data_IF_688226882722
#
_entry.id   IF_688226882722
#
_cell.length_a   1.000
_cell.length_b   1.000
_cell.length_c   1.000
_cell.angle_alpha   90.00
_cell.angle_beta   90.00
_cell.angle_gamma   90.00
#
_symmetry.space_group_name_H-M   'P 1'
#
loop_
_entity.id
_entity.type
_entity.pdbx_description
1 polymer ?
#
# COMPACT_ATOMS: atom_id res chain seq x y z
N UNK A 1 19.68 23.21 17.00
CA UNK A 1 18.35 22.34 16.37
C UNK A 1 19.50 21.51 15.41
N UNK A 2 19.58 20.69 15.83
CA UNK A 2 20.01 19.35 15.20
C UNK A 2 19.28 19.17 13.81
N UNK A 3 20.18 19.81 12.66
CA UNK A 3 19.39 19.24 11.63
C UNK A 3 19.81 17.76 11.03
N UNK A 4 18.84 16.79 10.69
CA UNK A 4 19.13 15.71 10.64
C UNK A 4 19.89 15.65 9.25
N UNK A 5 20.57 14.65 9.20
CA UNK A 5 21.94 14.47 8.44
C UNK A 5 21.09 14.13 7.05
N UNK A 6 21.62 14.24 5.63
CA UNK A 6 21.05 13.80 4.16
C UNK A 6 21.10 12.23 4.68
N UNK A 7 21.86 11.42 5.12
CA UNK A 7 22.48 10.34 5.49
C UNK A 7 21.42 9.49 6.49
N UNK A 8 21.14 10.24 7.51
CA UNK A 8 19.74 9.88 8.53
C UNK A 8 18.23 10.00 7.63
N UNK A 9 18.56 11.12 6.67
CA UNK A 9 17.18 11.07 6.46
C UNK A 9 16.74 9.89 5.28
N UNK A 10 17.92 9.20 4.43
CA UNK A 10 17.73 8.14 3.78
C UNK A 10 17.88 7.09 4.16
N UNK A 11 18.60 6.58 5.52
CA UNK A 11 17.98 5.85 6.33
C UNK A 11 16.17 5.34 7.04
N UNK A 12 16.29 6.81 7.84
CA UNK A 12 14.59 6.78 7.84
C UNK A 12 13.64 6.50 6.96
N UNK A 13 13.94 6.65 5.43
CA UNK A 13 13.00 6.28 4.79
C UNK A 13 13.08 4.88 4.21
N UNK A 14 13.98 4.10 4.80
CA UNK A 14 14.27 2.65 4.40
C UNK A 14 13.10 2.03 4.63
N UNK A 15 13.17 2.16 6.29
CA UNK A 15 11.47 0.76 6.97
C UNK A 15 10.57 1.07 6.49
N UNK A 16 9.98 -0.11 6.58
CA UNK A 16 8.07 0.11 6.06
C UNK A 16 7.48 0.16 7.37
N UNK A 17 6.32 0.74 7.57
CA UNK A 17 5.68 1.57 8.60
C UNK A 17 5.58 -0.36 9.90
N UNK A 18 5.51 -1.59 9.05
CA UNK A 18 5.06 -2.71 9.44
C UNK A 18 6.37 -3.25 10.54
N UNK A 19 7.67 -2.80 9.89
CA UNK A 19 9.04 -3.61 10.52
C UNK A 19 9.19 -2.21 12.01
N UNK A 20 8.87 -0.85 11.72
CA UNK A 20 9.15 -0.03 12.36
C UNK A 20 8.43 0.09 13.52
N UNK A 21 6.78 -0.50 13.70
CA UNK A 21 5.77 -0.97 14.63
C UNK A 21 6.00 -1.85 15.47
N UNK A 22 6.43 -3.05 14.49
CA UNK A 22 7.28 -4.57 15.51
C UNK A 22 7.91 -4.63 16.58
N UNK A 23 8.75 -3.24 16.02
CA UNK A 23 10.01 -3.08 17.12
C UNK A 23 9.32 -1.46 17.94
N UNK A 24 8.38 -0.97 17.92
CA UNK A 24 8.75 0.65 18.45
C UNK A 24 7.12 0.17 19.13
N UNK A 25 5.99 -0.04 19.00
CA UNK A 25 4.71 -0.59 19.63
C UNK A 25 4.42 -2.01 18.47
N UNK A 26 4.44 -3.15 18.80
CA UNK A 26 4.00 -4.21 18.89
C UNK A 26 2.55 -4.63 19.69
N UNK A 27 2.16 -4.20 20.55
CA UNK A 27 0.76 -4.88 21.13
C UNK A 27 0.08 -3.84 20.31
N UNK A 28 0.05 -2.60 19.35
CA UNK A 28 -0.60 -1.67 18.61
C UNK A 28 -1.26 -2.20 16.97
N UNK A 29 -0.04 -3.80 16.76
CA UNK A 29 -0.62 -4.34 15.67
C UNK A 29 -1.55 -5.54 15.91
N UNK A 30 -3.12 -5.52 14.53
CA UNK A 30 -3.44 -6.17 15.17
C UNK A 30 -3.39 -7.00 13.50
N UNK A 31 -3.43 -8.52 13.35
CA UNK A 31 -3.85 -9.08 12.35
C UNK A 31 -4.70 -9.08 11.54
N UNK A 32 -5.30 -9.00 10.97
CA UNK A 32 -6.57 -9.01 9.61
C UNK A 32 -6.53 -9.67 8.71
N UNK A 33 -5.32 -10.32 8.35
CA UNK A 33 -5.37 -11.24 7.47
C UNK A 33 -3.68 -11.80 7.27
N UNK A 34 -3.67 -12.55 6.34
CA UNK A 34 -1.85 -13.02 5.91
C UNK A 34 -0.94 -12.09 6.00
N UNK A 35 -0.75 -10.81 5.02
CA UNK A 35 -0.10 -9.18 5.04
C UNK A 35 -1.22 -8.37 5.01
N UNK A 36 -2.28 -8.28 6.21
CA UNK A 36 -2.92 -7.19 6.36
C UNK A 36 -2.86 -6.99 7.76
N UNK A 37 -2.63 -5.50 8.39
CA UNK A 37 -2.52 -5.43 9.88
C UNK A 37 -3.68 -4.27 9.84
N UNK A 38 -3.89 -3.91 11.01
CA UNK A 38 -4.55 -2.63 11.80
C UNK A 38 -3.70 -2.42 13.24
N UNK A 39 -4.19 -0.79 13.62
CA UNK A 39 -4.19 -0.33 14.62
C UNK A 39 -5.09 -0.26 15.22
N UNK A 40 -4.72 -0.37 16.78
CA UNK A 40 -5.89 -0.93 17.71
C UNK A 40 -6.06 0.51 18.09
N UNK A 41 -5.55 1.29 17.87
CA UNK A 41 -5.51 2.89 18.24
C UNK A 41 -6.25 3.79 17.02
N UNK A 42 -6.34 3.29 16.48
CA UNK A 42 -6.65 3.59 14.59
C UNK A 42 -7.31 2.78 13.79
N UNK A 43 -8.17 1.81 14.31
CA UNK A 43 -9.03 0.83 13.46
C UNK A 43 -9.11 1.26 12.39
N UNK A 44 -9.47 1.93 11.57
CA UNK A 44 -9.61 2.22 9.94
C UNK A 44 -8.07 2.50 9.42
N UNK A 45 -7.15 2.55 10.37
CA UNK A 45 -6.02 2.35 9.30
C UNK A 45 -5.35 1.07 9.56
N UNK A 46 -5.26 0.84 7.81
CA UNK A 46 -4.80 -0.48 7.51
C UNK A 46 -3.21 -1.16 6.59
N UNK A 47 -2.37 -1.77 7.25
CA UNK A 47 -1.26 -1.67 6.91
C UNK A 47 -1.21 -3.05 5.66
N UNK A 48 -0.53 -3.00 4.33
CA UNK A 48 -0.92 -4.29 3.79
C UNK A 48 0.32 -4.09 2.46
N UNK A 49 0.86 -5.28 2.52
CA UNK A 49 2.24 -5.12 1.79
C UNK A 49 3.20 -3.94 1.60
N UNK A 50 3.56 -3.79 3.19
CA UNK A 50 4.35 -2.32 3.30
C UNK A 50 3.95 -1.10 2.85
N UNK A 51 2.25 -1.13 2.57
CA UNK A 51 1.79 0.41 2.59
C UNK A 51 0.64 0.74 3.46
N UNK A 52 0.14 1.52 3.99
CA UNK A 52 -0.75 2.00 4.68
C UNK A 52 -1.81 3.12 4.35
N UNK A 53 -3.05 2.58 4.86
CA UNK A 53 -4.06 3.79 4.56
C UNK A 53 -5.02 4.07 5.42
N UNK A 54 -5.13 5.40 5.60
CA UNK A 54 -6.08 5.73 7.09
C UNK A 54 -7.42 6.27 6.59
N UNK A 55 -8.48 5.45 6.13
CA UNK A 55 -9.44 5.65 5.71
C UNK A 55 -10.53 6.36 6.16
N UNK A 56 -10.47 6.81 7.41
CA UNK A 56 -11.06 8.18 8.24
C UNK A 56 -10.74 8.87 7.73
N UNK A 57 -9.40 9.56 7.83
CA UNK A 57 -8.74 10.95 7.45
C UNK A 57 -8.54 10.89 5.85
N UNK A 58 -9.35 11.24 5.05
CA UNK A 58 -9.40 11.36 3.84
C UNK A 58 -8.48 11.01 2.84
N UNK A 59 -8.32 9.62 3.47
CA UNK A 59 -7.55 8.09 2.60
C UNK A 59 -5.91 8.64 2.70
N UNK A 60 -5.64 9.19 4.01
CA UNK A 60 -4.48 9.34 4.11
C UNK A 60 -3.43 8.34 4.16
N UNK A 61 -2.32 8.09 3.32
CA UNK A 61 -1.15 6.74 3.12
C UNK A 61 -0.09 7.37 2.75
N UNK A 62 0.48 6.10 2.57
CA UNK A 62 2.22 5.98 2.45
C UNK A 62 2.81 5.37 2.65
N UNK A 63 3.96 4.63 2.54
CA UNK A 63 5.10 3.65 1.81
C UNK A 63 5.68 3.42 3.47
N UNK A 64 6.44 4.49 3.69
CA UNK A 64 7.39 4.73 5.10
C UNK A 64 7.15 4.89 6.66
N UNK A 65 7.60 4.45 7.37
CA UNK A 65 7.10 4.51 8.69
C UNK A 65 7.44 6.68 9.07
N UNK A 66 8.25 6.95 8.42
CA UNK A 66 8.27 8.61 8.55
C UNK A 66 7.23 8.93 8.20
N UNK A 67 6.42 8.51 7.18
CA UNK A 67 5.42 9.78 6.39
C UNK A 67 4.14 9.09 7.89
N UNK A 68 3.94 7.94 8.22
CA UNK A 68 3.28 7.70 9.42
C UNK A 68 3.71 8.53 10.62
N UNK A 69 4.90 8.69 11.43
CA UNK A 69 4.87 9.59 12.10
C UNK A 69 4.64 11.02 12.39
N UNK A 70 5.04 11.74 10.92
CA UNK A 70 4.72 13.02 10.51
C UNK A 70 2.89 13.08 10.36
N UNK A 71 2.28 11.99 9.46
CA UNK A 71 1.00 12.72 9.04
C UNK A 71 0.23 12.09 10.06
N UNK A 72 0.47 10.81 10.75
CA UNK A 72 -0.88 10.38 12.19
C UNK A 72 -0.25 11.11 13.22
N UNK A 73 1.01 10.53 13.82
CA UNK A 73 1.33 10.97 15.05
C UNK A 73 1.93 12.89 15.10
N UNK A 74 1.95 13.72 14.17
CA UNK A 74 1.91 15.11 14.49
C UNK A 74 3.23 15.42 14.66
N UNK A 75 4.44 14.29 14.38
CA UNK A 75 5.53 14.82 15.17
C UNK A 75 6.39 15.17 13.83
N UNK A 76 7.31 16.44 14.33
CA UNK A 76 7.90 17.25 13.62
C UNK A 76 8.75 15.61 12.88
N UNK A 77 9.35 17.03 11.43
CA UNK A 77 10.66 15.81 10.94
C UNK A 77 11.67 15.40 11.93
N UNK A 78 12.42 16.44 12.09
CA UNK A 78 13.55 15.49 12.81
C UNK A 78 13.22 15.05 13.82
N UNK A 79 12.28 15.16 14.64
CA UNK A 79 12.23 14.26 16.21
C UNK A 79 11.75 12.29 15.47
N UNK A 80 10.99 12.86 14.18
CA UNK A 80 10.62 11.51 13.33
C UNK A 80 11.76 10.54 12.87
N UNK A 81 12.52 11.48 12.07
CA UNK A 81 14.19 10.93 11.66
C UNK A 81 14.89 9.99 12.91
N UNK A 82 15.06 11.20 13.65
CA UNK A 82 15.73 10.38 14.63
C UNK A 82 14.71 8.84 15.36
N UNK A 83 13.65 9.02 16.21
CA UNK A 83 13.11 8.15 16.39
C UNK A 83 13.31 6.70 15.72
N UNK A 84 12.97 6.67 14.31
CA UNK A 84 13.47 5.72 13.21
C UNK A 84 14.88 5.34 13.30
N UNK A 85 15.71 6.36 13.47
CA UNK A 85 17.19 5.78 13.02
C UNK A 85 17.42 5.63 14.60
N UNK A 86 16.86 5.17 15.96
CA UNK A 86 17.31 5.15 17.57
C UNK A 86 16.52 3.75 17.16
N UNK A 87 15.51 3.34 16.55
CA UNK A 87 15.06 2.29 16.49
C UNK A 87 14.93 1.21 15.55
N UNK A 88 15.45 1.21 14.56
CA UNK A 88 16.14 0.69 13.21
C UNK A 88 17.50 0.81 13.40
N UNK A 89 18.36 1.76 13.61
CA UNK A 89 20.03 1.78 13.85
C UNK A 89 20.79 0.86 14.38
N UNK A 90 19.79 0.20 15.27
CA UNK A 90 20.65 -0.78 16.67
C UNK A 90 20.95 -2.46 15.78
N UNK A 91 20.17 -2.64 14.63
CA UNK A 91 20.52 -3.90 13.68
C UNK A 91 20.71 -3.88 12.78
N UNK A 92 21.68 -3.81 11.99
CA UNK A 92 22.28 -4.38 10.83
C UNK A 92 22.24 -5.77 10.97
N UNK A 93 21.03 -6.36 11.13
CA UNK A 93 20.87 -7.22 10.21
C UNK A 93 19.98 -7.25 8.66
N UNK A 94 20.79 -7.42 8.05
CA UNK A 94 20.32 -6.74 6.81
C UNK A 94 19.25 -9.09 6.29
N UNK A 95 18.37 -9.26 6.95
CA UNK A 95 17.51 -9.31 6.18
C UNK A 95 17.68 -9.01 4.64
N UNK A 96 18.69 -9.39 3.79
CA UNK A 96 18.36 -9.61 2.68
C UNK A 96 16.90 -9.58 2.11
N UNK A 97 16.29 -9.21 1.88
CA UNK A 97 15.35 -9.08 1.20
C UNK A 97 15.27 -9.54 -0.56
N UNK A 98 14.71 -10.78 -0.72
CA UNK A 98 15.42 -11.51 -1.83
C UNK A 98 14.89 -9.81 -2.71
N UNK A 99 16.27 -9.56 -3.44
CA UNK A 99 16.05 -8.54 -4.63
C UNK A 99 15.06 -9.08 -5.21
N UNK A 100 13.92 -8.47 -5.45
CA UNK A 100 13.14 -9.40 -6.67
C UNK A 100 13.87 -9.12 -7.68
N UNK A 101 14.34 -10.16 -8.41
CA UNK A 101 14.55 -10.40 -9.07
C UNK A 101 13.91 -9.51 -10.44
N UNK A 102 14.46 -8.71 -11.13
CA UNK A 102 13.73 -7.89 -12.20
C UNK A 102 12.90 -8.92 -13.34
N UNK A 103 11.36 -8.94 -12.55
CA UNK A 103 10.35 -9.71 -12.94
C UNK A 103 11.05 -9.38 -14.53
N UNK A 104 11.69 -10.36 -15.14
CA UNK A 104 12.64 -10.85 -16.77
C UNK A 104 10.73 -10.02 -17.44
N UNK A 105 10.76 -8.87 -18.57
CA UNK A 105 9.76 -8.51 -18.70
C UNK A 105 9.34 -9.67 -19.79
N UNK A 106 7.94 -10.34 -19.15
CA UNK A 106 7.53 -11.38 -19.57
C UNK A 106 6.95 -10.21 -20.91
N UNK A 107 7.33 -10.67 -22.29
CA UNK A 107 7.40 -10.45 -23.34
C UNK A 107 6.04 -9.73 -23.06
N UNK A 108 5.12 -8.70 -23.69
CA UNK A 108 3.98 -7.93 -23.68
C UNK A 108 2.97 -9.02 -24.06
N UNK A 109 2.48 -9.92 -23.76
CA UNK A 109 1.61 -10.95 -24.59
C UNK A 109 0.89 -9.79 -25.65
N UNK A 110 1.11 -9.71 -26.85
CA UNK A 110 -0.07 -8.86 -28.05
C UNK A 110 -1.37 -9.26 -27.33
N UNK A 111 -1.90 -8.13 -27.39
CA UNK A 111 -3.17 -7.96 -27.15
C UNK A 111 -4.35 -8.03 -28.36
N UNK A 112 -4.48 -9.98 -28.01
CA UNK A 112 -5.35 -10.76 -29.01
C UNK A 112 -7.11 -10.22 -28.70
N UNK A 113 -7.68 -9.22 -29.56
CA UNK A 113 -8.77 -8.78 -29.44
C UNK A 113 -9.90 -10.52 -28.98
N UNK A 114 -10.74 -10.71 -28.45
CA UNK A 114 -11.50 -11.51 -28.79
C UNK A 114 -12.09 -11.74 -30.07
N UNK A 115 -12.27 -13.17 -30.90
CA UNK A 115 -13.01 -13.64 -31.68
C UNK A 115 -14.15 -12.61 -31.39
N UNK A 116 -14.44 -11.52 -32.31
CA UNK A 116 -16.30 -10.90 -32.67
C UNK A 116 -16.98 -12.11 -33.24
N UNK A 117 -18.19 -12.16 -31.70
CA UNK A 117 -19.32 -12.96 -31.91
C UNK A 117 -19.97 -12.75 -33.54
N UNK A 118 -20.51 -13.66 -34.46
CA UNK A 118 -21.31 -13.08 -35.47
C UNK A 118 -22.64 -12.28 -34.65
N UNK A 119 -23.07 -12.53 -34.21
CA UNK A 119 -24.43 -12.06 -32.98
C UNK A 119 -24.10 -11.23 -31.79
N UNK A 120 -25.38 -10.54 -31.51
CA UNK A 120 -25.05 -10.11 -30.19
C UNK A 120 -26.39 -10.68 -29.25
N UNK A 121 -26.63 -11.66 -29.31
CA UNK A 121 -28.05 -12.29 -28.84
C UNK A 121 -27.60 -12.58 -27.44
N UNK A 122 -26.51 -13.19 -26.87
CA UNK A 122 -26.67 -12.67 -25.39
C UNK A 122 -26.21 -11.43 -24.60
N UNK A 123 -25.87 -10.61 -25.34
CA UNK A 123 -25.76 -9.30 -25.14
C UNK A 123 -26.89 -8.47 -25.11
N UNK A 124 -27.80 -8.44 -26.18
CA UNK A 124 -29.19 -8.14 -25.72
C UNK A 124 -29.86 -8.40 -24.55
N UNK A 125 -29.89 -10.56 -24.67
CA UNK A 125 -30.85 -10.94 -23.48
C UNK A 125 -30.11 -10.23 -22.39
N UNK A 126 -28.64 -10.20 -21.69
CA UNK A 126 -28.43 -9.33 -20.63
C UNK A 126 -28.76 -8.10 -20.56
N UNK A 127 -29.31 -7.07 -21.40
CA UNK A 127 -29.66 -5.95 -21.69
C UNK A 127 -30.87 -5.61 -20.91
N UNK A 128 -31.68 -6.58 -21.56
CA UNK A 128 -33.12 -6.91 -21.45
C UNK A 128 -33.54 -7.08 -20.38
N UNK A 129 -32.94 -7.82 -19.20
CA UNK A 129 -32.66 -8.59 -18.12
C UNK A 129 -33.00 -7.54 -17.30
N UNK A 130 -32.19 -6.69 -17.38
CA UNK A 130 -31.50 -5.37 -16.99
C UNK A 130 -32.95 -4.47 -16.97
N UNK A 131 -33.55 -4.29 -18.14
CA UNK A 131 -34.91 -3.41 -18.22
C UNK A 131 -34.39 -1.91 -19.45
N UNK A 132 -33.42 -2.85 -20.04
CA UNK A 132 -33.23 -1.76 -21.46
C UNK A 132 -34.17 -2.68 -22.57
N UNK A 133 -35.04 -1.49 -22.54
CA UNK A 133 -35.70 -1.51 -23.83
C UNK A 133 -35.02 -2.02 -25.36
N UNK A 134 -35.75 -2.95 -26.03
CA UNK A 134 -35.51 -3.15 -27.33
C UNK A 134 -34.89 -1.86 -28.51
N UNK A 135 -35.85 -0.69 -28.11
CA UNK A 135 -35.96 0.08 -29.31
C UNK A 135 -34.82 0.95 -28.98
N UNK A 136 -34.12 0.82 -27.80
CA UNK A 136 -32.77 1.57 -28.06
C UNK A 136 -31.47 1.12 -28.41
N UNK A 137 -31.91 -0.72 -28.66
CA UNK A 137 -30.38 -1.54 -29.26
C UNK A 137 -30.49 -1.60 -30.78
N UNK A 138 -31.66 -1.14 -31.43
CA UNK A 138 -31.73 -0.95 -32.80
C UNK A 138 -31.02 0.15 -33.48
N UNK A 139 -29.76 0.45 -32.92
CA UNK A 139 -28.69 1.56 -33.08
C UNK A 139 -28.03 1.06 -34.75
#
# INVERSE_FOLDING_TARGET
>A
MPYATKSQIERARQPDLLTFLRRYKPDELIPTGPNAYKLRSHDSLKISNGKWCWWSHDKMGGVNALEYLIKVENMKFPDAVQLINEQCGVSASHEERPVSVPKAERPKAEFLLPVRFQNNRRVTAYLLSRGIDMSVLDY
#
